data_IF_282014578227
#
_entry.id   IF_282014578227
#
_cell.length_a   1.000
_cell.length_b   1.000
_cell.length_c   1.000
_cell.angle_alpha   90.00
_cell.angle_beta   90.00
_cell.angle_gamma   90.00
#
_symmetry.space_group_name_H-M   'P 1'
#
loop_
_entity.id
_entity.type
_entity.pdbx_description
1 polymer ?
#
# COMPACT_ATOMS: atom_id res chain seq x y z
N UNK A 1 -16.28 23.28 15.35
CA UNK A 1 -16.12 21.87 15.10
C UNK A 1 -15.80 21.71 13.51
N UNK A 2 -16.34 22.57 12.62
CA UNK A 2 -16.12 22.85 11.27
C UNK A 2 -14.65 22.60 10.80
N UNK A 3 -13.55 22.73 11.37
CA UNK A 3 -12.10 22.19 11.00
C UNK A 3 -11.75 20.80 10.72
N UNK A 4 -12.17 19.85 11.78
CA UNK A 4 -12.23 18.77 11.79
C UNK A 4 -11.77 17.72 10.01
N UNK A 5 -13.00 18.10 9.26
CA UNK A 5 -13.39 17.69 7.99
C UNK A 5 -13.48 18.74 6.90
N UNK A 6 -12.77 20.04 7.32
CA UNK A 6 -12.40 21.17 6.01
C UNK A 6 -11.08 20.64 5.08
N UNK A 7 -11.06 20.82 4.07
CA UNK A 7 -9.99 19.93 3.24
C UNK A 7 -8.60 20.99 3.85
N UNK A 8 -8.51 21.59 3.99
CA UNK A 8 -7.66 23.07 4.47
C UNK A 8 -6.56 22.29 5.80
N UNK A 9 -7.32 20.94 6.17
CA UNK A 9 -6.44 20.39 7.23
C UNK A 9 -5.44 19.25 6.55
N UNK A 10 -5.79 18.97 5.51
CA UNK A 10 -5.01 17.90 4.30
C UNK A 10 -3.60 18.95 4.85
N UNK A 11 -3.73 19.86 4.08
CA UNK A 11 -2.71 20.83 3.97
C UNK A 11 -1.90 21.12 5.16
N UNK A 12 -2.66 20.89 6.65
CA UNK A 12 -1.54 21.57 7.85
C UNK A 12 -1.15 19.75 8.14
N UNK A 13 -1.43 19.07 8.06
CA UNK A 13 -1.17 17.40 8.18
C UNK A 13 0.40 17.25 7.46
N UNK A 14 0.06 17.84 6.70
CA UNK A 14 0.94 17.49 5.32
C UNK A 14 2.17 18.51 4.94
N UNK A 15 2.44 20.02 5.54
CA UNK A 15 2.97 20.29 6.26
C UNK A 15 3.84 19.77 7.21
N UNK A 16 2.92 18.94 8.17
CA UNK A 16 4.22 18.75 9.58
C UNK A 16 4.87 17.12 8.85
N UNK A 17 4.21 16.57 8.17
CA UNK A 17 4.60 15.50 7.30
C UNK A 17 6.45 15.98 6.66
N UNK A 18 6.18 17.01 6.27
CA UNK A 18 7.36 17.69 5.28
C UNK A 18 8.35 18.23 6.26
N UNK A 19 8.14 18.98 7.27
CA UNK A 19 8.64 19.37 8.10
C UNK A 19 9.61 19.12 9.25
N UNK A 20 8.92 17.97 9.72
CA UNK A 20 9.09 17.44 10.89
C UNK A 20 9.78 15.89 10.78
N UNK A 21 10.33 16.00 10.14
CA UNK A 21 11.20 14.32 9.44
C UNK A 21 11.23 13.64 10.19
N UNK A 22 12.59 14.56 11.39
CA UNK A 22 13.06 13.57 12.70
C UNK A 22 12.65 13.97 13.51
N UNK A 23 11.25 13.78 13.23
CA UNK A 23 10.20 14.01 15.24
C UNK A 23 9.40 12.36 14.66
N UNK A 24 9.34 11.43 15.15
CA UNK A 24 8.87 10.09 14.90
C UNK A 24 7.03 10.24 15.08
N UNK A 25 7.22 11.07 16.25
CA UNK A 25 5.92 10.77 17.20
C UNK A 25 5.01 11.41 16.01
N UNK A 26 5.59 12.79 15.82
CA UNK A 26 4.72 13.93 15.13
C UNK A 26 4.08 13.33 13.36
N UNK A 27 5.17 12.55 13.06
CA UNK A 27 5.24 11.78 12.22
C UNK A 27 4.21 10.98 11.84
N UNK A 28 4.10 10.45 12.80
CA UNK A 28 3.15 8.96 13.04
C UNK A 28 1.24 9.69 13.39
N UNK A 29 1.58 10.50 14.05
CA UNK A 29 0.12 11.47 14.65
C UNK A 29 -0.26 12.25 13.37
N UNK A 30 0.42 12.61 12.30
CA UNK A 30 -0.03 13.45 11.29
C UNK A 30 -0.77 12.55 9.94
N UNK A 31 0.45 11.44 10.01
CA UNK A 31 -0.24 10.51 8.86
C UNK A 31 -1.30 9.15 10.14
N UNK A 32 -1.87 9.06 10.90
CA UNK A 32 -2.67 8.54 11.53
C UNK A 32 -3.78 9.82 11.45
N UNK A 33 -3.50 10.98 11.37
CA UNK A 33 -4.56 11.68 11.52
C UNK A 33 -5.42 11.75 9.73
N UNK A 34 -4.39 11.58 8.81
CA UNK A 34 -4.40 11.65 7.32
C UNK A 34 -5.23 10.74 6.99
N UNK A 35 -5.05 9.12 7.68
CA UNK A 35 -5.44 7.92 7.80
C UNK A 35 -6.99 8.00 8.13
N UNK A 36 -7.22 8.94 8.99
CA UNK A 36 -8.73 8.83 9.46
C UNK A 36 -9.52 9.60 9.07
N UNK A 37 -9.11 10.41 8.28
CA UNK A 37 -10.06 11.50 7.56
C UNK A 37 -10.20 10.89 5.94
N UNK A 38 -9.24 10.34 5.85
CA UNK A 38 -9.55 9.96 4.42
C UNK A 38 -10.00 8.25 4.58
N UNK A 39 -10.33 7.98 5.65
CA UNK A 39 -11.03 6.19 5.69
C UNK A 39 -12.10 6.05 5.31
N UNK A 40 -12.80 5.24 4.82
CA UNK A 40 -13.79 4.73 4.41
C UNK A 40 -14.44 4.73 2.72
N UNK A 41 -15.28 4.92 2.42
CA UNK A 41 -16.18 4.69 0.99
C UNK A 41 -16.86 5.69 0.46
N UNK A 42 -17.07 6.43 2.11
CA UNK A 42 -18.03 7.66 1.76
C UNK A 42 -17.58 8.63 0.86
N UNK A 43 -18.20 9.26 0.29
CA UNK A 43 -18.00 10.71 -0.72
C UNK A 43 -16.88 11.58 0.18
N UNK A 44 -16.94 11.51 1.49
CA UNK A 44 -16.22 13.02 1.63
C UNK A 44 -14.89 12.14 2.12
N UNK A 45 -14.47 11.02 2.63
CA UNK A 45 -13.17 10.29 2.50
C UNK A 45 -12.58 10.45 0.90
N UNK A 46 -13.21 10.37 -0.10
CA UNK A 46 -12.94 10.58 -1.60
C UNK A 46 -12.00 11.42 -2.02
N UNK A 47 -12.87 13.06 -1.46
CA UNK A 47 -12.56 14.66 -1.53
C UNK A 47 -11.88 14.79 -0.72
N UNK A 48 -11.27 14.04 0.31
CA UNK A 48 -9.90 14.33 1.34
C UNK A 48 -8.61 13.52 0.76
N UNK A 49 -8.93 12.24 -0.16
CA UNK A 49 -7.92 11.49 -0.68
C UNK A 49 -7.41 12.57 -2.12
N UNK A 50 -8.63 13.22 -2.78
CA UNK A 50 -8.69 14.01 -3.82
C UNK A 50 -7.56 15.40 -3.93
N UNK A 51 -8.03 15.84 -2.24
CA UNK A 51 -7.38 16.93 -2.41
C UNK A 51 -5.83 16.95 -2.02
N UNK A 52 -5.46 15.66 -0.83
CA UNK A 52 -4.47 15.15 -0.61
C UNK A 52 -3.31 14.77 -1.58
N UNK A 53 -3.97 14.39 -2.48
CA UNK A 53 -3.05 13.57 -3.91
C UNK A 53 -3.04 14.88 -4.94
N UNK A 54 -4.02 15.14 -5.22
CA UNK A 54 -3.91 16.39 -6.48
C UNK A 54 -3.80 17.70 -6.23
N UNK A 55 -3.90 18.14 -5.06
CA UNK A 55 -3.78 19.40 -4.47
C UNK A 55 -2.15 19.70 -3.69
N UNK A 56 -2.59 18.65 -2.66
CA UNK A 56 -1.52 18.86 -1.70
C UNK A 56 -0.24 18.26 -2.13
N UNK A 57 -0.28 17.44 -3.31
CA UNK A 57 0.82 15.91 -3.66
C UNK A 57 1.66 15.48 -2.55
N UNK A 58 0.79 14.70 -1.84
CA UNK A 58 1.61 14.39 -0.68
C UNK A 58 2.12 13.12 -0.46
N UNK A 59 1.85 12.21 -1.97
CA UNK A 59 2.63 11.11 -2.31
C UNK A 59 4.14 10.98 -2.00
N UNK A 60 4.58 12.32 -2.16
CA UNK A 60 6.09 12.43 -2.30
C UNK A 60 6.39 12.52 -0.83
N UNK A 61 6.04 13.27 -0.17
CA UNK A 61 6.41 13.35 1.49
C UNK A 61 5.90 11.91 2.40
N UNK A 62 4.61 11.43 1.93
CA UNK A 62 4.34 10.09 2.60
C UNK A 62 5.59 8.98 1.91
N UNK A 63 6.03 9.01 0.47
CA UNK A 63 6.91 7.86 0.43
C UNK A 63 8.46 8.40 1.04
N UNK A 64 9.19 9.65 1.26
CA UNK A 64 9.95 9.57 2.34
C UNK A 64 10.07 9.06 3.22
N UNK A 65 8.91 9.16 4.09
CA UNK A 65 8.74 8.79 5.05
C UNK A 65 8.73 7.20 5.32
N UNK A 66 8.38 6.59 4.23
CA UNK A 66 8.13 5.37 4.53
C UNK A 66 9.67 4.66 4.85
N UNK A 67 10.57 4.88 4.23
CA UNK A 67 11.99 4.23 4.75
C UNK A 67 12.42 4.18 6.11
N UNK A 68 11.68 4.55 6.82
CA UNK A 68 11.09 4.57 8.45
C UNK A 68 11.43 2.83 8.85
N UNK A 69 12.27 2.45 9.63
CA UNK A 69 11.57 1.45 10.48
C UNK A 69 11.41 1.25 11.79
N UNK A 70 10.78 2.36 11.63
CA UNK A 70 9.54 2.27 13.17
C UNK A 70 8.29 1.96 12.56
N UNK A 71 7.93 0.79 13.58
CA UNK A 71 6.22 0.13 13.24
C UNK A 71 5.34 0.85 12.99
N UNK A 72 5.51 1.66 14.43
CA UNK A 72 4.47 2.93 14.65
C UNK A 72 4.05 3.67 13.21
N UNK A 73 5.34 4.15 12.87
CA UNK A 73 5.12 4.67 11.56
C UNK A 73 4.99 4.44 10.49
N UNK A 74 5.08 2.83 10.40
CA UNK A 74 4.98 1.92 8.93
C UNK A 74 3.64 1.91 9.27
N UNK A 75 3.01 1.83 10.27
CA UNK A 75 1.50 1.09 10.17
C UNK A 75 0.59 2.52 9.31
N UNK A 76 0.98 3.59 10.15
CA UNK A 76 0.30 4.62 9.78
C UNK A 76 0.26 5.24 8.91
N UNK A 77 1.23 5.22 7.83
CA UNK A 77 1.65 5.39 6.48
C UNK A 77 0.96 4.72 5.90
N UNK A 78 1.20 3.41 6.24
CA UNK A 78 0.59 2.45 5.01
C UNK A 78 -0.80 2.40 5.35
N UNK A 79 -1.13 2.76 6.22
CA UNK A 79 -3.02 2.66 6.02
C UNK A 79 -3.41 4.05 5.84
N UNK A 80 -2.62 5.26 5.58
CA UNK A 80 -2.97 6.56 4.60
C UNK A 80 -3.11 6.27 3.39
N UNK A 81 -1.75 5.01 2.73
CA UNK A 81 -1.49 5.04 1.44
C UNK A 81 -2.46 4.20 0.81
N UNK A 82 -3.09 3.24 1.76
CA UNK A 82 -4.16 2.10 1.51
C UNK A 82 -5.27 3.52 1.25
N UNK A 83 -5.74 3.79 2.19
CA UNK A 83 -7.08 4.90 1.82
C UNK A 83 -7.12 5.93 0.28
N UNK A 84 -5.58 6.35 0.42
CA UNK A 84 -5.66 7.27 -0.78
C UNK A 84 -5.46 5.93 -2.31
N UNK A 85 -4.57 5.23 -2.32
CA UNK A 85 -5.21 4.52 -3.37
C UNK A 85 -6.36 3.79 -3.46
N UNK A 86 -6.95 3.89 -2.57
CA UNK A 86 -9.20 3.55 -2.90
C UNK A 86 -9.34 4.75 -3.42
N UNK A 87 -8.74 6.06 -4.15
CA UNK A 87 -9.83 7.02 -4.34
C UNK A 87 -8.72 7.80 -5.21
N UNK A 88 -7.60 7.11 -5.84
CA UNK A 88 -6.85 8.02 -6.43
C UNK A 88 -7.09 7.50 -8.06
N UNK A 89 -7.69 9.02 -8.80
CA UNK A 89 -8.04 9.29 -9.84
C UNK A 89 -6.80 8.55 -10.69
N UNK A 90 -5.64 8.91 -10.66
CA UNK A 90 -4.55 8.10 -11.58
C UNK A 90 -4.02 7.55 -10.71
N UNK A 91 -4.39 5.62 -10.75
CA UNK A 91 -3.43 4.56 -10.57
C UNK A 91 -2.58 4.13 -11.26
N UNK A 92 -2.35 4.54 -12.27
CA UNK A 92 -1.27 4.03 -13.12
C UNK A 92 0.21 5.08 -12.29
N UNK A 93 -0.16 6.51 -12.63
CA UNK A 93 0.68 6.94 -11.91
C UNK A 93 1.28 6.99 -10.72
N UNK A 94 0.50 6.45 -9.44
CA UNK A 94 0.01 6.07 -8.59
C UNK A 94 0.94 4.87 -8.59
N UNK A 95 1.16 3.78 -9.23
CA UNK A 95 1.61 2.86 -9.21
C UNK A 95 3.20 3.00 -9.38
N UNK A 96 3.73 3.91 -10.56
CA UNK A 96 5.05 3.82 -10.52
C UNK A 96 5.72 4.48 -9.98
N UNK A 97 5.00 5.29 -8.92
CA UNK A 97 5.76 6.04 -7.64
C UNK A 97 5.44 4.80 -6.48
N UNK A 98 4.77 3.77 -6.49
CA UNK A 98 4.88 3.32 -5.12
C UNK A 98 5.58 1.65 -5.03
N UNK A 99 4.97 1.03 -6.08
CA UNK A 99 5.22 -0.55 -6.20
C UNK A 99 6.18 -0.83 -5.70
N UNK A 100 7.35 -0.18 -6.46
CA UNK A 100 9.02 -1.18 -5.91
C UNK A 100 9.11 -0.65 -4.17
N UNK A 101 8.69 0.88 -3.77
CA UNK A 101 8.71 1.12 -2.58
C UNK A 101 8.32 0.01 -1.30
N UNK A 102 6.89 -0.45 -1.87
CA UNK A 102 6.02 -1.36 -1.02
C UNK A 102 6.44 -2.26 -0.95
N UNK A 103 7.08 -3.13 -1.96
CA UNK A 103 7.53 -4.59 -2.29
C UNK A 103 8.63 -4.64 -0.91
N UNK A 104 9.51 -3.79 -0.92
CA UNK A 104 10.51 -3.60 -0.06
C UNK A 104 10.70 -3.63 1.16
N UNK A 105 9.10 -3.81 1.20
CA UNK A 105 8.93 -3.78 2.73
C UNK A 105 8.30 -5.16 3.18
N UNK A 106 7.99 -5.64 2.23
CA UNK A 106 7.34 -7.31 2.23
C UNK A 106 8.76 -8.36 2.30
N UNK A 107 8.61 -9.60 3.45
CA UNK A 107 9.19 -10.12 3.85
C UNK A 107 9.39 -11.12 2.26
N UNK A 108 10.31 -12.19 2.14
CA UNK A 108 10.31 -12.69 0.82
C UNK A 108 10.61 -13.64 1.59
N UNK A 109 11.32 -13.93 2.67
CA UNK A 109 11.68 -15.49 3.09
C UNK A 109 11.88 -15.33 4.87
N UNK A 110 12.38 -16.19 5.20
CA UNK A 110 12.28 -16.42 6.49
C UNK A 110 13.25 -15.44 7.11
N UNK A 111 14.55 -14.63 6.98
CA UNK A 111 15.30 -14.56 7.09
C UNK A 111 14.69 -12.88 7.09
N UNK A 112 14.39 -12.38 6.71
CA UNK A 112 13.90 -10.73 6.43
C UNK A 112 12.87 -10.61 7.75
N UNK A 113 13.61 -9.66 8.20
CA UNK A 113 12.63 -8.45 9.31
C UNK A 113 11.67 -8.28 8.73
N UNK A 114 10.12 -9.05 9.20
CA UNK A 114 8.81 -9.17 9.03
C UNK A 114 8.00 -7.93 9.83
N UNK A 115 7.32 -6.89 9.01
CA UNK A 115 7.00 -5.88 9.57
C UNK A 115 5.41 -6.60 10.54
N UNK A 116 4.91 -6.02 10.93
CA UNK A 116 3.28 -6.02 11.43
C UNK A 116 2.66 -6.38 10.69
N UNK A 117 1.66 -7.99 10.94
CA UNK A 117 1.03 -8.25 10.09
C UNK A 117 -0.18 -6.97 9.07
N UNK A 118 -0.68 -6.30 10.48
CA UNK A 118 -1.03 -5.14 9.72
C UNK A 118 -0.65 -4.35 8.80
N UNK A 119 0.48 -4.11 8.70
CA UNK A 119 1.56 -3.15 7.54
C UNK A 119 1.22 -4.16 6.35
N UNK A 120 1.81 -5.51 6.09
CA UNK A 120 1.71 -6.20 5.74
C UNK A 120 0.21 -6.30 4.32
N UNK A 121 -0.71 -6.41 5.71
CA UNK A 121 -2.14 -6.27 4.60
C UNK A 121 -2.60 -4.86 4.60
N UNK A 122 -2.04 -4.03 5.05
CA UNK A 122 -1.94 -2.54 4.28
C UNK A 122 -1.94 -2.27 3.00
N UNK A 123 -0.11 -3.00 3.28
CA UNK A 123 0.56 -2.95 1.87
C UNK A 123 -0.04 -4.08 0.04
N UNK A 124 -0.41 -5.21 0.93
CA UNK A 124 -0.96 -5.96 -0.22
C UNK A 124 -2.15 -4.99 -0.42
N UNK A 125 -3.62 -4.52 0.31
CA UNK A 125 -4.26 -3.82 -0.20
C UNK A 125 -3.87 -2.61 -0.84
N UNK A 126 -3.21 -1.55 -0.78
CA UNK A 126 -2.58 -1.49 -1.76
C UNK A 126 -2.26 -1.42 -3.26
N UNK A 127 -1.64 -2.65 -3.08
CA UNK A 127 -0.91 -3.14 -4.44
C UNK A 127 -2.22 -4.00 -5.12
N UNK A 128 -3.22 -4.04 -4.28
CA UNK A 128 -4.82 -4.52 -4.92
C UNK A 128 -5.46 -3.52 -5.71
N UNK A 129 -5.32 -2.59 -4.83
CA UNK A 129 -6.23 -1.17 -5.37
C UNK A 129 -5.98 -0.72 -6.83
N UNK A 130 -4.26 -0.88 -6.53
CA UNK A 130 -3.90 -0.69 -8.08
C UNK A 130 -3.83 -1.62 -9.20
N UNK A 131 -3.87 -2.62 -8.80
CA UNK A 131 -4.16 -4.22 -9.48
C UNK A 131 -5.45 -4.04 -10.40
N UNK A 132 -6.50 -4.09 -9.12
CA UNK A 132 -7.88 -3.76 -9.75
C UNK A 132 -8.34 -2.73 -10.99
N UNK A 133 -7.51 -1.95 -11.14
CA UNK A 133 -7.60 -1.01 -12.31
C UNK A 133 -6.85 -1.05 -13.15
N UNK A 134 -5.92 -1.80 -13.36
CA UNK A 134 -5.16 -2.12 -14.38
C UNK A 134 -4.02 -3.10 -14.31
N UNK A 135 -3.28 -3.62 -15.60
CA UNK A 135 -2.50 -4.27 -15.67
C UNK A 135 -0.74 -3.85 -15.29
N UNK A 136 -0.54 -2.17 -15.22
CA UNK A 136 0.17 -1.29 -14.95
C UNK A 136 1.01 -2.30 -13.49
N UNK A 137 0.15 -2.09 -12.63
CA UNK A 137 0.45 -2.47 -11.36
C UNK A 137 0.94 -3.91 -11.27
N UNK A 138 0.13 -4.60 -12.04
CA UNK A 138 0.11 -6.05 -11.99
C UNK A 138 2.36 -6.41 -12.76
N UNK A 139 2.29 -5.77 -13.51
CA UNK A 139 3.58 -5.65 -14.31
C UNK A 139 4.60 -5.20 -13.70
N UNK A 140 4.14 -4.31 -12.74
CA UNK A 140 5.13 -3.39 -11.96
C UNK A 140 5.47 -4.68 -10.43
N UNK A 141 4.62 -5.54 -9.93
CA UNK A 141 4.93 -6.45 -9.26
C UNK A 141 5.47 -7.71 -9.63
N UNK A 142 5.56 -8.07 -11.17
CA UNK A 142 6.58 -8.86 -11.54
C UNK A 142 8.16 -8.35 -11.71
N UNK A 143 7.92 -7.16 -12.24
CA UNK A 143 9.30 -6.87 -12.51
C UNK A 143 10.21 -6.38 -11.56
N UNK A 144 9.25 -5.82 -10.07
CA UNK A 144 10.31 -6.10 -8.89
C UNK A 144 10.20 -6.94 -8.13
N UNK A 145 10.18 -8.49 -8.45
CA UNK A 145 9.88 -9.53 -8.13
C UNK A 145 9.21 -10.11 -6.82
N UNK A 146 8.08 -8.88 -7.04
CA UNK A 146 6.96 -9.30 -6.02
C UNK A 146 6.03 -10.35 -5.53
N UNK A 147 6.04 -10.88 -7.06
CA UNK A 147 5.83 -12.25 -7.01
C UNK A 147 6.30 -13.46 -6.22
N UNK A 148 7.52 -13.88 -5.75
CA UNK A 148 8.11 -14.27 -4.93
C UNK A 148 7.08 -13.77 -3.05
N UNK A 149 7.44 -12.48 -3.13
CA UNK A 149 7.09 -12.12 -1.99
C UNK A 149 5.68 -12.56 -1.71
N UNK A 150 4.42 -12.55 -2.39
CA UNK A 150 3.40 -12.52 -2.68
C UNK A 150 3.08 -14.21 -2.19
N UNK A 151 3.86 -15.04 -3.01
CA UNK A 151 3.79 -16.09 -2.61
C UNK A 151 4.67 -16.85 -1.19
N UNK A 152 5.45 -16.06 -0.78
CA UNK A 152 5.93 -16.55 0.34
C UNK A 152 4.94 -16.29 1.61
N UNK A 153 4.34 -14.72 1.72
CA UNK A 153 3.22 -14.25 2.39
C UNK A 153 1.64 -15.24 2.41
N UNK A 154 1.38 -15.17 1.12
CA UNK A 154 0.18 -16.78 1.28
C UNK A 154 0.89 -18.20 1.52
N UNK A 155 2.18 -18.60 1.80
CA UNK A 155 1.63 -19.46 2.46
C UNK A 155 2.28 -20.06 3.67
N UNK A 156 3.00 -18.48 4.48
CA UNK A 156 3.17 -18.27 5.35
C UNK A 156 1.60 -17.92 6.68
N UNK A 157 1.48 -19.37 7.09
CA UNK A 157 0.40 -19.07 7.95
C UNK A 157 0.27 -19.68 9.16
N UNK A 158 1.69 -18.94 9.99
CA UNK A 158 1.88 -19.20 11.21
C UNK A 158 1.18 -18.49 12.43
N UNK A 159 -0.35 -18.21 11.79
CA UNK A 159 -0.58 -17.59 13.82
C UNK A 159 -2.33 -16.93 12.65
N UNK A 160 -2.94 -16.14 13.59
CA UNK A 160 -4.44 -15.50 12.89
C UNK A 160 -4.33 -14.52 12.31
N UNK A 161 -2.74 -13.79 12.49
CA UNK A 161 -2.69 -12.38 12.42
C UNK A 161 -1.86 -12.80 10.85
N UNK A 162 -1.67 -13.26 10.30
CA UNK A 162 -0.40 -14.33 9.51
C UNK A 162 -1.67 -14.78 8.12
N UNK A 163 -2.79 -15.70 8.80
CA UNK A 163 -3.87 -15.64 7.65
C UNK A 163 -4.38 -14.55 7.24
N UNK A 164 -4.98 -13.52 7.75
CA UNK A 164 -5.22 -11.98 6.92
C UNK A 164 -4.27 -11.77 6.24
N UNK A 165 -3.10 -11.74 6.29
CA UNK A 165 -1.87 -11.61 5.22
C UNK A 165 -1.96 -12.54 4.34
N UNK A 166 -2.30 -13.45 4.18
CA UNK A 166 -2.54 -14.75 3.41
C UNK A 166 -3.21 -14.48 2.39
N UNK A 167 -4.60 -14.49 3.49
CA UNK A 167 -5.77 -14.37 2.36
C UNK A 167 -5.75 -12.67 1.48
N UNK A 168 -5.55 -12.00 1.83
CA UNK A 168 -4.84 -10.96 1.59
C UNK A 168 -3.96 -10.85 -0.04
N UNK A 169 -3.09 -11.19 0.10
CA UNK A 169 -2.03 -11.72 -0.98
C UNK A 169 -2.81 -12.94 -1.64
N UNK A 170 -3.38 -13.89 -1.31
CA UNK A 170 -4.46 -15.01 -2.41
C UNK A 170 -5.02 -14.13 -3.28
N UNK A 171 -5.70 -13.48 -2.79
CA UNK A 171 -6.69 -12.01 -3.34
C UNK A 171 -5.90 -11.46 -4.46
N UNK A 172 -4.73 -10.89 -4.25
CA UNK A 172 -4.22 -10.39 -4.77
C UNK A 172 -3.58 -10.88 -6.18
N UNK A 173 -3.05 -11.80 -5.84
CA UNK A 173 -2.46 -12.95 -7.02
C UNK A 173 -3.34 -13.25 -7.90
N UNK A 174 -4.82 -13.81 -6.75
CA UNK A 174 -6.15 -14.23 -8.13
C UNK A 174 -6.56 -13.00 -9.20
N UNK A 175 -6.26 -11.45 -8.46
CA UNK A 175 -6.47 -10.31 -9.48
C UNK A 175 -5.49 -10.20 -10.50
N UNK A 176 -4.19 -10.76 -10.44
CA UNK A 176 -2.97 -10.59 -11.16
C UNK A 176 -3.33 -11.44 -12.42
N UNK A 177 -3.84 -13.02 -11.72
CA UNK A 177 -4.14 -13.86 -12.67
C UNK A 177 -4.86 -13.50 -13.73
N UNK A 178 -5.83 -12.70 -14.00
CA UNK A 178 -7.14 -11.98 -14.67
C UNK A 178 -6.14 -11.53 -16.06
N UNK A 179 -4.51 -11.31 -15.90
CA UNK A 179 -3.93 -10.60 -16.86
C UNK A 179 -3.26 -11.35 -17.90
N UNK A 180 -3.73 -12.23 -18.48
CA UNK A 180 -3.88 -13.36 -19.61
C UNK A 180 -1.81 -12.96 -20.15
N UNK A 181 -2.15 -11.28 -20.63
CA UNK A 181 -0.54 -11.14 -21.37
C UNK A 181 0.03 -11.30 -20.29
N UNK A 182 0.34 -11.58 -18.99
CA UNK A 182 1.53 -11.80 -17.96
C UNK A 182 1.45 -13.17 -18.15
N UNK A 183 0.75 -14.03 -18.35
CA UNK A 183 1.10 -15.89 -17.89
C UNK A 183 2.59 -16.10 -18.69
N UNK A 184 2.90 -15.35 -19.20
CA UNK A 184 3.91 -15.72 -19.75
C UNK A 184 5.12 -15.52 -19.21
N UNK A 185 4.89 -14.14 -18.10
CA UNK A 185 5.98 -13.81 -17.29
C UNK A 185 6.19 -14.83 -16.06
N UNK A 186 5.02 -15.12 -15.71
CA UNK A 186 4.43 -16.09 -14.60
C UNK A 186 5.03 -17.33 -14.58
N UNK A 187 5.28 -17.91 -16.33
CA UNK A 187 5.26 -19.12 -16.37
C UNK A 187 6.90 -18.63 -16.22
N UNK A 188 7.82 -17.86 -16.68
CA UNK A 188 9.17 -17.64 -16.78
C UNK A 188 9.45 -17.73 -15.58
N UNK A 189 9.23 -16.92 -14.62
CA UNK A 189 9.38 -16.74 -13.25
C UNK A 189 8.95 -18.20 -12.20
N UNK A 190 8.75 -19.29 -12.78
CA UNK A 190 8.25 -20.60 -12.29
C UNK A 190 6.75 -20.98 -11.91
N UNK A 191 5.87 -19.95 -12.22
CA UNK A 191 4.98 -20.12 -11.50
C UNK A 191 3.36 -20.43 -12.61
N UNK A 192 2.73 -21.54 -12.15
CA UNK A 192 1.64 -21.58 -12.49
C UNK A 192 0.28 -21.45 -12.23
N UNK A 193 -0.57 -21.43 -12.66
CA UNK A 193 -2.65 -21.20 -12.61
C UNK A 193 -2.52 -21.63 -11.10
N UNK A 194 -1.92 -22.65 -10.52
CA UNK A 194 -2.05 -23.13 -9.56
C UNK A 194 -2.22 -22.38 -8.40
N UNK A 195 -0.83 -21.73 -8.55
CA UNK A 195 0.00 -21.18 -7.66
C UNK A 195 -0.96 -19.78 -7.38
N UNK A 196 -1.70 -19.25 -8.02
CA UNK A 196 -2.48 -18.02 -7.94
C UNK A 196 -3.63 -18.43 -7.26
N UNK A 197 -4.53 -19.13 -7.76
CA UNK A 197 -5.58 -19.86 -7.41
C UNK A 197 -5.71 -20.08 -5.89
N UNK A 198 -5.02 -21.19 -5.71
CA UNK A 198 -4.84 -21.73 -4.76
C UNK A 198 -5.47 -20.79 -3.07
#
# INVERSE_FOLDING_TARGET
MEWLWHPQIVHLYNRLLQQCELNRHTTEAAAGALQNITAGDRRWAAVMSQVALEQERILNPVLDRLRTADHSQLRSLTGLIRNLSRHAKNKDEMSTKLVSHLLEKLPGDSNDKSPPSEVIVNIIAVLNNLTVAGPLAARDIVYFNGLSKLMYIKRNRDGPDSEKASRAASSLLTNMWQYSKLHRDYKSKGYRKEDFLS
#
